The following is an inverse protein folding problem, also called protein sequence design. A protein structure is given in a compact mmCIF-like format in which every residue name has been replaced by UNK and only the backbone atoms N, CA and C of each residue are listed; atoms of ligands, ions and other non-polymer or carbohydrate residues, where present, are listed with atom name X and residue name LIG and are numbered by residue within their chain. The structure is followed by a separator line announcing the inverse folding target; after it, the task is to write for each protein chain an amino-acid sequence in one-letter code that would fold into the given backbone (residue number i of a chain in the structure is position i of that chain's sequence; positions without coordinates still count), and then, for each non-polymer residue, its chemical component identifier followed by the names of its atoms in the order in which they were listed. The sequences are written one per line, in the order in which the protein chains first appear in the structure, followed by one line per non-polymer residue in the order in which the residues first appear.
data_IF_059008880302
#
_entry.id   IF_059008880302
#
_cell.length_a   1.000
_cell.length_b   1.000
_cell.length_c   1.000
_cell.angle_alpha   90.00
_cell.angle_beta   90.00
_cell.angle_gamma   90.00
#
_symmetry.space_group_name_H-M   'P 1'
#
loop_
_entity.id
_entity.type
_entity.pdbx_description
1 polymer ?
#
# COMPACT_ATOMS: atom_id res chain seq x y z
N UNK A 1 -18.62 -33.36 20.35
CA UNK A 1 -18.54 -32.44 19.60
C UNK A 1 -17.52 -31.54 19.56
N UNK A 2 -16.89 -31.68 18.34
CA UNK A 2 -15.68 -30.93 18.34
C UNK A 2 -16.30 -29.20 17.69
N UNK A 3 -16.60 -28.40 18.78
CA UNK A 3 -16.31 -27.17 18.02
C UNK A 3 -15.25 -26.96 17.37
N UNK A 4 -14.91 -26.90 15.66
CA UNK A 4 -14.36 -26.21 15.12
C UNK A 4 -14.07 -24.67 15.45
N UNK A 5 -13.29 -24.71 16.39
CA UNK A 5 -12.91 -22.87 15.70
C UNK A 5 -12.23 -22.94 14.38
N UNK A 6 -12.68 -22.82 13.80
CA UNK A 6 -12.47 -21.89 12.52
C UNK A 6 -11.79 -20.53 13.01
N UNK A 7 -10.55 -20.73 13.19
CA UNK A 7 -9.60 -19.49 13.25
C UNK A 7 -10.03 -18.53 12.32
N UNK A 8 -10.89 -17.28 12.30
CA UNK A 8 -10.97 -16.62 10.98
C UNK A 8 -9.99 -15.68 11.17
N UNK A 9 -9.28 -16.21 10.63
CA UNK A 9 -8.18 -14.66 9.66
C UNK A 9 -9.15 -13.90 9.38
N UNK A 10 -9.14 -13.06 11.10
CA UNK A 10 -9.27 -11.41 11.03
C UNK A 10 -8.88 -10.83 9.76
N UNK A 11 -9.39 -10.77 8.44
CA UNK A 11 -9.16 -9.91 7.48
C UNK A 11 -9.45 -8.67 8.16
N UNK A 12 -8.05 -7.66 7.99
CA UNK A 12 -7.78 -6.53 8.37
C UNK A 12 -8.66 -6.13 7.62
N UNK A 13 -9.41 -5.06 8.08
CA UNK A 13 -10.00 -3.93 7.28
C UNK A 13 -9.40 -2.68 6.77
N UNK A 14 -9.59 -2.90 5.06
CA UNK A 14 -9.40 -1.50 4.30
C UNK A 14 -9.63 -0.40 5.10
N UNK A 15 -9.94 0.22 6.10
CA UNK A 15 -10.33 1.22 6.32
C UNK A 15 -9.30 1.42 7.70
N UNK A 16 -9.45 0.26 8.60
CA UNK A 16 -8.61 0.63 9.71
C UNK A 16 -7.25 0.75 9.23
N UNK A 17 -6.75 0.25 7.83
CA UNK A 17 -5.23 0.53 7.85
C UNK A 17 -4.90 1.81 7.61
N UNK A 18 -6.30 2.32 6.50
CA UNK A 18 -5.92 3.83 5.96
C UNK A 18 -6.07 4.74 7.57
N UNK A 19 -6.91 4.30 8.39
CA UNK A 19 -6.97 5.30 9.26
C UNK A 19 -6.37 5.40 11.05
N UNK A 20 -5.26 4.42 10.70
CA UNK A 20 -4.51 4.31 11.56
C UNK A 20 -3.27 4.33 11.02
N UNK A 21 -2.72 4.81 9.40
CA UNK A 21 -1.32 4.92 9.03
C UNK A 21 -0.76 5.91 9.83
N UNK A 22 0.48 5.80 10.27
CA UNK A 22 1.14 6.74 10.74
C UNK A 22 2.17 6.88 9.08
N UNK A 23 2.20 6.71 8.39
CA UNK A 23 3.06 6.78 7.05
C UNK A 23 2.69 8.13 6.55
N UNK A 24 3.83 8.79 6.20
CA UNK A 24 3.02 10.09 5.12
C UNK A 24 2.92 9.97 3.32
N UNK A 25 1.87 10.63 3.17
CA UNK A 25 1.11 10.35 2.07
C UNK A 25 2.04 10.58 0.58
N UNK A 26 2.37 10.14 -0.30
CA UNK A 26 2.78 10.71 -1.24
C UNK A 26 1.61 10.73 -2.44
N UNK A 27 2.01 11.18 -3.72
CA UNK A 27 1.37 11.38 -5.23
C UNK A 27 1.89 10.69 -6.44
N UNK A 28 1.01 10.12 -7.06
CA UNK A 28 1.81 9.81 -8.24
C UNK A 28 3.13 8.65 -8.70
N UNK A 29 3.08 8.28 -6.94
CA UNK A 29 4.57 6.97 -6.78
C UNK A 29 3.77 6.12 -6.23
N UNK A 30 3.91 4.77 -5.46
CA UNK A 30 3.48 3.50 -4.98
C UNK A 30 4.31 4.52 -3.36
N UNK A 31 5.99 4.43 -3.66
CA UNK A 31 6.24 4.60 -2.07
C UNK A 31 7.59 5.48 -2.63
N UNK A 32 7.65 6.30 -1.56
CA UNK A 32 9.79 7.09 -1.89
C UNK A 32 10.12 6.26 -0.90
N UNK A 33 11.03 5.74 -1.15
CA UNK A 33 12.69 5.54 0.07
C UNK A 33 13.33 6.38 -0.43
N UNK A 34 13.71 6.10 1.17
CA UNK A 34 15.62 7.08 1.56
C UNK A 34 16.39 5.62 2.08
N UNK A 35 17.60 6.27 1.38
CA UNK A 35 18.92 5.11 2.01
C UNK A 35 19.77 6.18 2.43
N UNK A 36 20.56 5.19 2.63
CA UNK A 36 21.87 5.17 3.19
C UNK A 36 23.04 4.11 2.87
N UNK A 37 24.25 4.53 2.27
CA UNK A 37 25.05 3.53 1.80
C UNK A 37 26.41 3.58 3.04
N UNK A 38 26.73 2.83 3.21
CA UNK A 38 27.76 2.71 4.09
C UNK A 38 29.01 2.28 3.00
N UNK A 39 30.06 2.62 3.09
CA UNK A 39 31.52 2.55 2.32
C UNK A 39 31.98 2.06 3.20
N UNK A 40 33.51 1.10 2.75
CA UNK A 40 34.89 0.92 2.98
C UNK A 40 35.95 2.15 2.50
N UNK A 41 37.12 1.74 3.53
CA UNK A 41 38.02 2.45 2.52
C UNK A 41 38.32 2.39 1.09
N UNK A 42 38.00 1.13 0.22
CA UNK A 42 38.57 0.95 -0.90
C UNK A 42 37.21 1.12 -1.43
N UNK A 43 36.16 2.39 -0.90
CA UNK A 43 34.81 3.01 -1.13
C UNK A 43 34.10 1.99 -1.93
N UNK A 44 34.26 0.54 -1.37
CA UNK A 44 33.00 -0.41 -1.66
C UNK A 44 31.90 -0.25 -1.02
N UNK A 45 30.71 -0.17 -1.29
CA UNK A 45 29.39 -0.46 -0.66
C UNK A 45 29.58 -1.40 0.48
N UNK A 46 29.65 -1.14 1.77
CA UNK A 46 29.33 -2.55 3.00
C UNK A 46 27.99 -2.94 3.01
N UNK A 47 27.27 -1.69 3.56
CA UNK A 47 25.71 -1.77 3.59
C UNK A 47 25.21 -0.86 2.88
N UNK A 48 23.51 -1.42 2.76
CA UNK A 48 22.59 -0.13 2.45
C UNK A 48 21.32 -0.49 3.09
N UNK A 49 20.96 0.83 3.57
CA UNK A 49 20.03 0.66 4.92
C UNK A 49 18.71 1.54 4.05
N UNK A 50 17.86 0.98 3.63
CA UNK A 50 16.27 1.65 3.00
C UNK A 50 15.18 2.07 4.18
N UNK A 51 14.67 3.03 4.30
CA UNK A 51 13.64 3.40 4.81
C UNK A 51 12.76 3.90 3.85
N UNK A 52 11.10 3.41 4.12
CA UNK A 52 9.93 4.15 3.38
C UNK A 52 9.73 5.45 4.00
N UNK A 53 9.79 6.50 3.06
CA UNK A 53 9.57 7.67 4.24
C UNK A 53 8.17 8.18 3.43
N UNK A 54 7.84 7.88 2.49
CA UNK A 54 6.20 8.41 2.12
C UNK A 54 5.53 7.28 1.25
N UNK A 55 4.36 6.63 1.44
CA UNK A 55 3.40 6.00 0.58
C UNK A 55 2.91 6.59 0.05
N UNK A 56 2.17 6.54 -1.12
CA UNK A 56 0.66 6.54 -1.84
C UNK A 56 -0.43 5.54 -1.11
N UNK A 57 -1.47 5.05 -1.20
CA UNK A 57 -2.63 4.40 -0.58
C UNK A 57 -2.26 3.11 -1.14
N UNK A 58 -1.88 2.78 -2.10
CA UNK A 58 -1.80 1.27 -2.44
C UNK A 58 -0.20 0.90 -1.86
N UNK A 59 0.69 1.51 -2.18
CA UNK A 59 1.93 1.78 -1.49
C UNK A 59 2.31 1.63 0.11
N UNK A 60 0.72 1.99 1.07
CA UNK A 60 0.40 1.47 2.01
C UNK A 60 0.33 0.27 2.25
N UNK A 61 -0.49 -0.17 1.39
CA UNK A 61 -1.05 -1.66 1.75
C UNK A 61 0.09 -2.49 1.56
N UNK A 62 1.01 -2.30 0.70
CA UNK A 62 2.01 -3.12 0.03
C UNK A 62 3.03 -3.13 1.59
N UNK A 63 3.00 -1.75 1.91
CA UNK A 63 4.22 -1.76 3.61
C UNK A 63 2.99 -2.29 4.55
N UNK A 64 2.24 -2.37 4.71
CA UNK A 64 1.53 -3.10 5.33
C UNK A 64 1.53 -4.95 4.81
N UNK A 65 1.88 -5.49 3.69
CA UNK A 65 1.48 -6.53 3.91
C UNK A 65 3.38 -7.01 3.42
N UNK A 66 4.03 -6.27 4.17
CA UNK A 66 5.51 -6.54 3.62
C UNK A 66 6.43 -6.85 2.13
N UNK A 67 5.62 -6.13 1.61
CA UNK A 67 5.82 -6.37 -0.02
C UNK A 67 6.65 -4.76 -0.33
N UNK A 68 8.27 -5.05 -0.90
CA UNK A 68 9.14 -3.82 -0.73
C UNK A 68 10.03 -3.72 0.21
N UNK A 69 9.46 -4.15 1.62
CA UNK A 69 10.44 -4.26 2.47
C UNK A 69 11.48 -5.79 2.27
N UNK A 70 11.22 -6.75 1.23
CA UNK A 70 11.62 -8.02 1.05
C UNK A 70 13.21 -7.64 0.67
N UNK A 71 12.99 -6.37 -0.20
CA UNK A 71 14.31 -6.28 -1.13
C UNK A 71 15.66 -6.59 -1.02
N UNK A 72 16.14 -7.63 -1.21
CA UNK A 72 17.80 -8.03 -0.69
C UNK A 72 18.77 -6.67 -0.56
N UNK A 73 19.82 -6.48 0.48
CA UNK A 73 20.87 -6.31 0.82
C UNK A 73 22.20 -5.45 -0.69
N UNK A 74 21.10 -6.29 -1.65
CA UNK A 74 22.59 -6.32 -3.08
C UNK A 74 21.59 -5.06 -3.85
N UNK A 75 20.68 -4.64 -3.57
CA UNK A 75 20.08 -3.99 -4.80
C UNK A 75 20.34 -2.63 -4.65
N UNK A 76 20.25 -1.68 -5.07
CA UNK A 76 20.60 -0.06 -5.21
C UNK A 76 19.11 0.78 -4.71
N UNK A 77 19.05 1.53 -3.85
CA UNK A 77 17.77 2.24 -3.42
C UNK A 77 17.04 2.42 -4.72
N UNK A 78 17.31 2.87 -5.48
CA UNK A 78 16.90 3.12 -6.62
C UNK A 78 16.44 2.12 -8.13
N UNK A 79 16.59 0.96 -7.66
CA UNK A 79 16.43 -0.23 -8.13
C UNK A 79 14.97 -0.76 -8.07
N UNK A 80 14.40 -0.68 -7.01
CA UNK A 80 13.22 -1.15 -6.52
C UNK A 80 12.26 -0.16 -7.13
N UNK A 81 11.30 -0.68 -7.94
CA UNK A 81 10.23 -0.50 -8.97
C UNK A 81 8.92 -1.50 -8.47
N UNK A 82 8.39 -0.71 -7.59
CA UNK A 82 6.70 -1.41 -7.27
C UNK A 82 6.29 -1.45 -8.57
N UNK A 83 5.61 -2.62 -9.11
CA UNK A 83 4.82 -2.92 -10.12
C UNK A 83 3.76 -3.35 -9.69
N UNK A 84 2.54 -3.50 -10.39
CA UNK A 84 1.23 -3.60 -10.33
C UNK A 84 0.96 -5.32 -9.72
N UNK A 85 1.69 -5.58 -10.12
CA UNK A 85 1.71 -7.46 -9.62
C UNK A 85 2.43 -7.43 -8.13
N UNK A 86 2.81 -6.55 -8.13
CA UNK A 86 3.40 -5.98 -6.32
C UNK A 86 2.13 -5.83 -5.31
N UNK A 87 1.39 -4.95 -6.00
CA UNK A 87 0.62 -4.41 -5.49
C UNK A 87 -0.83 -5.06 -5.74
N UNK A 88 -1.51 -5.96 -6.48
CA UNK A 88 -2.33 -6.65 -6.83
C UNK A 88 -2.06 -8.02 -6.07
N UNK A 89 -0.52 -7.94 -5.26
CA UNK A 89 0.15 -9.47 -4.44
C UNK A 89 -0.16 -8.66 -2.69
N UNK A 90 0.02 -7.69 -2.40
CA UNK A 90 -0.41 -6.63 -1.49
C UNK A 90 -2.04 -7.33 -0.99
N UNK A 91 -3.03 -7.07 -1.82
CA UNK A 91 -4.77 -6.64 -1.74
C UNK A 91 -4.84 -8.43 -1.22
N UNK A 92 -4.03 -9.22 -1.98
CA UNK A 92 -4.27 -10.47 -1.96
C UNK A 92 -3.59 -10.89 -0.41
N UNK A 93 -2.73 -10.79 -0.28
CA UNK A 93 -2.09 -11.00 1.29
C UNK A 93 -2.81 -10.50 2.71
N UNK A 94 -2.95 -9.23 2.41
CA UNK A 94 -4.15 -8.50 3.38
C UNK A 94 -5.85 -9.24 3.22
N UNK A 95 -6.19 -10.14 2.00
CA UNK A 95 -7.52 -10.80 2.26
C UNK A 95 -8.18 -9.68 1.65
N UNK A 96 -7.88 -8.82 0.60
CA UNK A 96 -8.75 -7.96 -0.16
C UNK A 96 -8.71 -8.30 -1.14
N UNK A 97 -9.83 -8.08 -1.93
CA UNK A 97 -10.28 -8.14 -3.31
C UNK A 97 -10.00 -6.96 -3.98
N UNK A 98 -8.96 -6.51 -4.84
CA UNK A 98 -8.39 -5.81 -5.91
C UNK A 98 -9.29 -5.28 -6.36
N UNK A 99 -10.42 -6.36 -7.41
CA UNK A 99 -11.58 -6.33 -8.04
C UNK A 99 -12.67 -5.86 -7.80
N UNK A 100 -12.56 -5.95 -6.44
CA UNK A 100 -14.40 -5.01 -6.11
C UNK A 100 -14.49 -3.88 -6.30
N UNK A 101 -15.90 -3.58 -6.59
CA UNK A 101 -15.99 -2.90 -7.54
C UNK A 101 -16.89 -1.40 -6.48
N UNK A 102 -16.14 -0.50 -6.64
CA UNK A 102 -16.84 1.33 -5.88
C UNK A 102 -16.74 2.37 -6.62
N UNK A 103 -17.73 3.32 -6.11
CA UNK A 103 -17.21 4.43 -6.51
C UNK A 103 -16.57 5.44 -6.22
N UNK A 104 -15.87 5.79 -6.68
CA UNK A 104 -15.43 7.37 -6.94
C UNK A 104 -16.54 8.61 -5.72
N UNK A 105 -15.97 9.02 -4.53
CA UNK A 105 -17.14 10.05 -4.05
C UNK A 105 -17.49 11.19 -4.10
N UNK A 106 -15.65 11.90 -5.02
CA UNK A 106 -15.28 12.62 -5.45
C UNK A 106 -15.59 13.19 -6.92
N UNK A 107 -16.04 12.41 -7.51
CA UNK A 107 -16.28 13.17 -9.46
C UNK A 107 -17.13 11.39 -9.76
N UNK A 108 -17.26 11.59 -11.31
CA UNK A 108 -17.92 10.65 -12.04
C UNK A 108 -17.11 10.29 -13.12
N UNK A 109 -16.28 10.60 -12.82
CA UNK A 109 -14.98 9.90 -13.91
C UNK A 109 -14.62 8.53 -14.45
N UNK A 110 -14.90 7.84 -13.12
CA UNK A 110 -15.09 6.02 -13.37
C UNK A 110 -15.73 5.58 -13.17
N UNK A 111 -17.03 6.59 -13.62
CA UNK A 111 -18.57 5.68 -14.07
C UNK A 111 -19.57 5.08 -12.54
N UNK A 112 -19.94 4.11 -13.07
CA UNK A 112 -20.95 3.45 -11.75
C UNK A 112 -19.86 2.64 -10.72
N UNK A 113 -18.79 2.22 -11.31
CA UNK A 113 -18.14 1.37 -10.43
C UNK A 113 -16.70 1.12 -11.55
N UNK A 114 -15.76 1.05 -10.53
CA UNK A 114 -14.58 0.79 -11.16
C UNK A 114 -13.86 -0.70 -10.02
N UNK A 115 -12.79 -0.91 -10.37
CA UNK A 115 -11.92 -1.88 -9.68
C UNK A 115 -11.29 -0.66 -7.76
N UNK A 116 -11.13 -1.64 -7.01
CA UNK A 116 -11.02 -1.05 -5.62
C UNK A 116 -9.77 -0.53 -5.74
N UNK A 117 -8.42 -0.90 -6.55
CA UNK A 117 -6.75 -0.34 -6.22
C UNK A 117 -7.02 0.66 -7.47
N UNK A 118 -7.77 0.43 -8.44
CA UNK A 118 -7.92 1.99 -9.14
C UNK A 118 -8.38 3.43 -8.88
N UNK A 119 -9.82 2.84 -7.82
CA UNK A 119 -10.50 4.37 -7.61
C UNK A 119 -9.47 4.51 -5.97
N UNK A 120 -8.76 3.88 -5.59
CA UNK A 120 -7.69 4.19 -4.69
C UNK A 120 -7.00 5.15 -4.83
N UNK A 121 -6.37 4.52 -6.17
CA UNK A 121 -5.23 5.59 -6.51
C UNK A 121 -6.10 6.66 -7.15
N UNK A 122 -6.79 6.72 -8.08
CA UNK A 122 -7.62 8.01 -8.65
C UNK A 122 -7.68 8.75 -7.22
N UNK A 123 -8.18 8.15 -6.16
CA UNK A 123 -8.64 9.35 -5.19
C UNK A 123 -7.05 9.42 -4.09
N UNK A 124 -6.30 9.04 -4.38
CA UNK A 124 -5.00 9.32 -3.77
C UNK A 124 -4.13 10.70 -4.89
N UNK A 125 -4.25 10.12 -6.03
CA UNK A 125 -3.65 11.05 -6.66
C UNK A 125 -4.12 12.04 -7.61
N UNK A 126 -5.38 11.90 -8.01
CA UNK A 126 -6.02 12.95 -8.81
C UNK A 126 -6.85 13.94 -7.94
N UNK A 127 -7.32 13.04 -6.63
CA UNK A 127 -7.95 13.73 -5.43
C UNK A 127 -7.19 14.51 -4.54
N UNK A 128 -6.36 13.80 -4.36
CA UNK A 128 -5.07 13.70 -3.45
C UNK A 128 -5.95 13.87 -1.75
N UNK A 129 -6.21 13.05 -1.80
CA UNK A 129 -7.83 12.51 -0.90
C UNK A 129 -6.84 12.11 0.21
N UNK A 130 -7.12 12.50 2.06
CA UNK A 130 -6.22 11.92 2.91
C UNK A 130 -6.38 10.13 2.70
N UNK A 131 -5.55 9.74 3.69
CA UNK A 131 -5.82 8.43 3.89
C UNK A 131 -7.05 8.18 5.10
N UNK A 132 -7.02 9.23 5.95
CA UNK A 132 -8.13 9.34 6.90
C UNK A 132 -9.56 9.44 6.08
N UNK A 133 -9.57 10.24 4.81
CA UNK A 133 -10.51 10.62 3.97
C UNK A 133 -11.00 9.37 3.52
N UNK A 134 -10.05 8.54 2.48
CA UNK A 134 -10.35 7.69 2.56
C UNK A 134 -10.57 6.36 3.28
N UNK A 135 -10.22 6.41 4.15
CA UNK A 135 -10.64 5.23 5.16
C UNK A 135 -12.40 5.32 5.81
N UNK A 136 -12.27 6.75 6.20
CA UNK A 136 -13.97 7.20 6.66
C UNK A 136 -14.75 6.49 5.59
N UNK A 137 -14.77 6.61 4.13
CA UNK A 137 -15.23 6.59 3.12
C UNK A 137 -15.62 4.93 2.80
N UNK A 138 -14.47 4.16 3.09
CA UNK A 138 -14.16 2.73 2.77
C UNK A 138 -14.79 2.08 4.07
N UNK A 139 -15.04 2.65 5.28
CA UNK A 139 -15.68 2.44 5.97
C UNK A 139 -17.18 2.33 5.98
N UNK A 140 -17.96 3.60 5.65
CA UNK A 140 -19.28 3.52 4.84
C UNK A 140 -19.50 2.76 4.45
N UNK A 141 -18.61 1.92 3.55
CA UNK A 141 -18.97 0.81 2.46
C UNK A 141 -18.47 -0.80 2.81
N UNK A 142 -18.78 -0.68 4.42
CA UNK A 142 -17.85 -2.42 5.10
C UNK A 142 -16.73 -2.37 4.91
N UNK A 143 -15.91 -1.81 4.21
CA UNK A 143 -14.55 -1.95 3.80
C UNK A 143 -13.41 -1.40 5.07
#
# INVERSE_FOLDING_TARGET
MSVQIQEQKQSVKLSEILKNATEEQCFGHFMKISGSTDRDEDHQTTSITKSIVKVCVNGLLMSNARIGNESSTTLSIYEYIADDDDMLRAYRTLGIDPYYRIKCNKCNLLGDGYHLYRVLEHMNDYHRTSFKEIGSYLEMLGL
#
